data_IF_403300734419
#
_entry.id   IF_403300734419
#
_cell.length_a   1.000
_cell.length_b   1.000
_cell.length_c   1.000
_cell.angle_alpha   90.00
_cell.angle_beta   90.00
_cell.angle_gamma   90.00
#
_symmetry.space_group_name_H-M   'P 1'
#
loop_
_entity.id
_entity.type
_entity.pdbx_description
1 polymer ?
#
# COMPACT_ATOMS: atom_id res chain seq x y z
N UNK A 1 -20.88 -50.17 15.24
CA UNK A 1 -21.33 -50.09 14.01
C UNK A 1 -22.03 -49.62 13.60
N UNK A 2 -22.04 -48.16 12.93
CA UNK A 2 -21.25 -48.12 11.68
C UNK A 2 -19.88 -47.37 11.30
N UNK A 3 -18.45 -47.34 10.82
CA UNK A 3 -18.33 -47.92 9.38
C UNK A 3 -18.15 -46.89 8.26
N UNK A 4 -17.17 -46.78 8.00
CA UNK A 4 -17.05 -45.54 6.91
C UNK A 4 -17.06 -44.40 6.82
N UNK A 5 -16.07 -42.98 6.37
CA UNK A 5 -15.20 -42.81 5.67
C UNK A 5 -15.12 -42.89 4.58
N UNK A 6 -15.61 -41.42 3.87
CA UNK A 6 -14.50 -41.24 2.86
C UNK A 6 -14.68 -39.44 2.76
N UNK A 7 -13.40 -39.03 3.32
CA UNK A 7 -11.78 -38.33 2.06
C UNK A 7 -13.00 -37.57 0.92
N UNK A 8 -13.12 -36.19 1.47
CA UNK A 8 -12.85 -35.21 0.59
C UNK A 8 -12.21 -33.76 1.54
N UNK A 9 -11.34 -33.73 1.63
CA UNK A 9 -9.96 -32.37 1.85
C UNK A 9 -10.22 -31.83 0.80
N UNK A 10 -11.68 -30.58 0.45
CA UNK A 10 -11.56 -29.84 -0.97
C UNK A 10 -10.89 -28.43 -0.01
N UNK A 11 -9.38 -28.56 -0.01
CA UNK A 11 -8.69 -27.58 0.43
C UNK A 11 -8.99 -26.91 -1.02
N UNK A 12 -9.79 -25.94 -0.92
CA UNK A 12 -9.59 -25.05 -2.20
C UNK A 12 -8.73 -24.21 -2.56
N UNK A 13 -7.64 -24.76 -2.72
CA UNK A 13 -6.05 -24.05 -3.57
C UNK A 13 -7.23 -22.90 -4.58
N UNK A 14 -7.71 -22.06 -4.26
CA UNK A 14 -8.14 -21.03 -5.24
C UNK A 14 -7.09 -20.87 -6.11
N UNK A 15 -6.81 -21.55 -7.40
CA UNK A 15 -6.39 -20.97 -8.31
C UNK A 15 -6.07 -19.46 -8.59
N UNK A 16 -4.94 -19.59 -8.16
CA UNK A 16 -4.58 -17.86 -8.80
C UNK A 16 -4.55 -17.65 -10.26
N UNK A 17 -5.36 -17.93 -11.13
CA UNK A 17 -5.82 -17.82 -12.29
C UNK A 17 -4.43 -16.44 -12.26
N UNK A 18 -3.60 -16.25 -12.40
CA UNK A 18 -2.58 -15.41 -13.51
C UNK A 18 -3.42 -14.57 -14.93
N UNK A 19 -4.47 -13.67 -14.42
CA UNK A 19 -4.77 -12.96 -15.69
C UNK A 19 -4.22 -12.07 -15.92
N UNK A 20 -3.57 -12.57 -17.51
CA UNK A 20 -2.71 -11.70 -18.07
C UNK A 20 -3.43 -10.30 -18.87
N UNK A 21 -3.76 -9.47 -18.01
CA UNK A 21 -4.45 -8.17 -18.45
C UNK A 21 -3.08 -7.34 -18.54
N UNK A 22 -3.25 -7.24 -19.40
CA UNK A 22 -2.54 -6.38 -20.85
C UNK A 22 -3.18 -5.09 -20.11
N UNK A 23 -1.95 -4.42 -19.07
CA UNK A 23 -2.30 -2.94 -18.66
C UNK A 23 -1.90 -1.85 -19.37
N UNK A 24 -2.97 -1.62 -20.24
CA UNK A 24 -3.21 -0.42 -21.16
C UNK A 24 -2.18 1.10 -20.33
N UNK A 25 -1.26 1.08 -20.40
CA UNK A 25 -0.73 2.34 -19.90
C UNK A 25 -0.96 3.83 -19.80
N UNK A 26 -2.01 3.77 -18.99
CA UNK A 26 -2.56 5.56 -19.14
C UNK A 26 -1.13 6.00 -18.91
N UNK A 27 -1.23 7.08 -19.70
CA UNK A 27 0.15 8.45 -19.38
C UNK A 27 0.09 8.88 -18.09
N UNK A 28 1.20 8.90 -17.07
CA UNK A 28 1.32 9.02 -16.01
C UNK A 28 2.35 10.02 -15.36
N UNK A 29 2.14 11.49 -16.25
CA UNK A 29 2.86 12.65 -16.05
C UNK A 29 1.79 13.11 -14.71
N UNK A 30 0.56 12.90 -14.74
CA UNK A 30 0.06 14.00 -13.07
C UNK A 30 1.16 13.41 -11.59
N UNK A 31 1.18 11.68 -11.74
CA UNK A 31 1.65 11.06 -10.76
C UNK A 31 2.95 10.95 -11.04
N UNK A 32 3.87 11.62 -11.76
CA UNK A 32 5.55 11.74 -11.45
C UNK A 32 5.54 13.13 -11.31
N UNK A 33 4.84 14.17 -11.45
CA UNK A 33 4.95 15.52 -11.38
C UNK A 33 4.65 15.85 -9.60
N UNK A 34 3.29 14.99 -8.95
CA UNK A 34 3.27 15.32 -7.69
C UNK A 34 3.94 14.01 -6.35
N UNK A 35 5.50 13.49 -7.38
CA UNK A 35 5.94 13.15 -6.66
C UNK A 35 7.28 14.11 -6.41
N UNK A 36 7.54 14.59 -7.69
CA UNK A 36 8.47 15.26 -7.92
C UNK A 36 8.32 16.89 -6.58
N UNK A 37 7.55 16.93 -6.80
CA UNK A 37 6.66 18.11 -5.89
C UNK A 37 7.04 17.65 -4.20
N UNK A 38 7.07 16.52 -4.00
CA UNK A 38 7.01 15.75 -2.86
C UNK A 38 8.23 15.43 -1.86
N UNK A 39 9.35 15.01 -3.20
CA UNK A 39 11.11 15.15 -2.50
C UNK A 39 10.84 16.56 -2.52
N UNK A 40 10.15 17.63 -3.64
CA UNK A 40 10.89 18.81 -3.56
C UNK A 40 11.26 19.37 -1.96
N UNK A 41 9.83 19.36 -1.60
CA UNK A 41 9.30 19.57 -0.17
C UNK A 41 10.08 19.20 0.73
N UNK A 42 10.26 17.83 0.68
CA UNK A 42 11.51 16.65 1.48
C UNK A 42 12.83 17.24 1.44
N UNK A 43 13.50 17.78 0.95
CA UNK A 43 14.72 18.11 0.05
C UNK A 43 14.69 19.46 1.00
N UNK A 44 13.65 20.63 0.56
CA UNK A 44 14.02 21.92 1.33
C UNK A 44 13.55 21.87 3.56
N UNK A 45 12.44 20.72 3.25
CA UNK A 45 12.15 20.76 4.96
C UNK A 45 13.26 20.33 5.64
N UNK A 46 14.01 19.37 4.62
CA UNK A 46 15.07 18.91 6.09
C UNK A 46 16.58 19.00 5.34
N UNK A 47 16.77 20.02 4.86
CA UNK A 47 18.38 20.80 4.34
C UNK A 47 18.98 19.31 3.65
N UNK A 48 18.45 18.43 2.61
CA UNK A 48 18.85 17.34 2.58
C UNK A 48 20.18 18.13 1.38
N UNK A 49 21.47 16.93 1.57
CA UNK A 49 22.42 17.45 0.29
C UNK A 49 22.36 16.56 -0.77
N UNK A 50 22.78 16.98 -1.85
CA UNK A 50 22.79 16.24 -3.31
C UNK A 50 22.40 15.05 -3.21
N UNK A 51 23.73 14.13 -2.64
CA UNK A 51 23.23 12.99 -2.69
C UNK A 51 22.09 12.25 -1.88
N UNK A 52 22.17 12.52 -0.72
CA UNK A 52 20.68 12.18 -0.07
C UNK A 52 19.14 12.50 -0.74
N UNK A 53 19.02 13.88 -1.15
CA UNK A 53 17.98 13.88 -2.49
C UNK A 53 18.17 12.98 -3.48
N UNK A 54 19.37 12.73 -4.08
CA UNK A 54 19.35 11.54 -5.16
C UNK A 54 19.01 9.90 -4.80
N UNK A 55 19.28 9.35 -3.54
CA UNK A 55 19.34 8.09 -3.09
C UNK A 55 17.27 8.22 -2.86
N UNK A 56 16.94 9.55 -1.58
CA UNK A 56 15.59 9.41 -1.41
C UNK A 56 14.85 9.43 -2.38
N UNK A 57 15.07 10.31 -3.98
CA UNK A 57 14.36 10.08 -5.06
C UNK A 57 14.51 8.02 -5.01
N UNK A 58 15.41 8.17 -5.62
CA UNK A 58 15.79 6.67 -5.86
C UNK A 58 14.01 5.72 -5.06
N UNK A 59 14.66 5.62 -3.60
CA UNK A 59 13.78 4.84 -2.95
C UNK A 59 12.52 5.09 -3.03
N UNK A 60 11.54 6.43 -3.28
CA UNK A 60 10.40 6.91 -3.84
C UNK A 60 10.20 5.88 -4.80
N UNK A 61 10.66 6.00 -6.15
CA UNK A 61 10.39 5.91 -7.34
C UNK A 61 10.43 4.05 -7.13
N UNK A 62 11.13 3.64 -6.67
CA UNK A 62 11.25 1.86 -6.11
C UNK A 62 9.60 1.57 -5.26
N UNK A 63 9.76 2.41 -4.50
CA UNK A 63 8.80 2.30 -3.27
C UNK A 63 6.82 2.45 -4.09
N UNK A 64 6.61 3.44 -5.23
CA UNK A 64 5.79 3.67 -6.08
C UNK A 64 5.84 2.24 -6.75
N UNK A 65 6.87 1.50 -7.62
CA UNK A 65 6.53 0.64 -8.22
C UNK A 65 5.89 -0.04 -7.32
N UNK A 66 5.98 -0.52 -6.27
CA UNK A 66 6.24 -2.04 -5.09
C UNK A 66 4.81 -1.53 -5.22
N UNK A 67 4.25 -0.33 -4.92
CA UNK A 67 2.97 0.19 -4.20
C UNK A 67 1.86 0.07 -5.36
N UNK A 68 1.94 -0.03 -6.54
CA UNK A 68 0.92 0.45 -7.92
C UNK A 68 0.40 -0.61 -7.44
N UNK A 69 0.89 -2.36 -8.43
CA UNK A 69 0.16 -2.99 -7.62
C UNK A 69 -0.91 -3.68 -6.54
N UNK A 70 -0.11 -3.70 -5.51
CA UNK A 70 -0.74 -3.52 -4.23
C UNK A 70 -1.75 -3.05 -3.81
N UNK A 71 -1.76 -1.25 -4.55
CA UNK A 71 -3.34 -0.43 -4.34
C UNK A 71 -4.15 -0.95 -5.32
N UNK A 72 -3.66 -1.29 -6.42
CA UNK A 72 -4.68 -1.79 -7.48
C UNK A 72 -5.57 -3.02 -6.69
N UNK A 73 -4.78 -4.05 -6.33
CA UNK A 73 -5.53 -5.31 -5.41
C UNK A 73 -6.35 -4.98 -4.86
N UNK A 74 -6.09 -4.25 -3.59
CA UNK A 74 -6.88 -3.39 -2.72
C UNK A 74 -7.91 -2.35 -3.22
N UNK A 75 -7.99 -1.81 -4.49
CA UNK A 75 -9.29 -1.22 -4.83
C UNK A 75 -10.45 -2.37 -5.18
N UNK A 76 -9.88 -3.57 -5.56
CA UNK A 76 -10.61 -4.55 -6.35
C UNK A 76 -11.04 -5.30 -5.18
N UNK A 77 -9.99 -5.67 -4.20
CA UNK A 77 -10.87 -6.37 -2.94
C UNK A 77 -12.06 -5.19 -2.29
N UNK A 78 -11.91 -3.90 -2.24
CA UNK A 78 -12.71 -2.91 -1.65
C UNK A 78 -13.72 -3.02 -2.48
N UNK A 79 -14.07 -2.84 -3.83
CA UNK A 79 -15.50 -3.19 -4.61
C UNK A 79 -16.11 -4.25 -4.20
N UNK A 80 -15.30 -5.23 -4.49
CA UNK A 80 -16.11 -6.55 -4.09
C UNK A 80 -16.48 -7.38 -2.74
N UNK A 81 -15.43 -6.69 -1.56
CA UNK A 81 -16.58 -6.11 -0.48
C UNK A 81 -17.73 -5.44 -0.48
N UNK A 82 -18.12 -3.67 -0.80
CA UNK A 82 -19.12 -2.90 -0.94
C UNK A 82 -20.16 -4.03 -1.63
N UNK A 83 -19.27 -4.75 -3.18
CA UNK A 83 -21.18 -5.97 -3.80
C UNK A 83 -21.32 -6.70 -2.58
N UNK A 84 -20.56 -7.34 -2.24
CA UNK A 84 -20.93 -8.68 -1.35
C UNK A 84 -21.62 -8.07 0.12
N UNK A 85 -21.47 -6.63 0.59
CA UNK A 85 -22.43 -5.89 1.59
C UNK A 85 -23.95 -5.52 0.77
N UNK A 86 -24.22 -5.73 -0.30
CA UNK A 86 -25.26 -5.12 -0.86
C UNK A 86 -25.97 -6.06 -1.75
N UNK A 87 -25.85 -7.59 -1.33
CA UNK A 87 -26.37 -8.66 -1.92
C UNK A 87 -26.44 -9.51 -0.50
N UNK A 88 -27.15 -10.94 -1.33
CA UNK A 88 -27.66 -11.50 -0.13
C UNK A 88 -26.21 -12.58 -0.08
N UNK A 89 -25.18 -12.19 -0.19
CA UNK A 89 -24.33 -12.96 0.39
C UNK A 89 -23.89 -13.46 2.09
N UNK A 90 -23.31 -14.14 2.26
CA UNK A 90 -23.66 -14.91 3.46
C UNK A 90 -22.32 -13.88 4.87
N UNK A 91 -22.81 -14.29 6.03
CA UNK A 91 -21.63 -13.39 6.90
C UNK A 91 -20.49 -13.55 6.81
N UNK A 92 -20.39 -15.34 6.64
CA UNK A 92 -19.05 -15.55 6.36
C UNK A 92 -17.90 -15.35 4.80
N UNK A 93 -19.04 -15.09 3.95
CA UNK A 93 -18.37 -14.60 2.49
C UNK A 93 -17.90 -13.19 2.79
N UNK A 94 -18.80 -12.10 3.73
CA UNK A 94 -18.34 -10.99 3.69
C UNK A 94 -16.93 -10.98 4.03
N UNK A 95 -17.08 -11.40 5.88
CA UNK A 95 -15.84 -11.56 6.37
C UNK A 95 -14.80 -12.25 6.18
N UNK A 96 -14.76 -13.22 5.10
CA UNK A 96 -13.70 -13.84 4.42
C UNK A 96 -12.87 -13.46 3.48
N UNK A 97 -13.76 -12.09 2.71
CA UNK A 97 -13.31 -10.68 1.78
C UNK A 97 -13.01 -9.81 2.53
N UNK A 98 -13.54 -9.48 3.65
CA UNK A 98 -13.07 -8.36 4.89
C UNK A 98 -11.18 -8.66 5.32
N UNK A 99 -10.96 -10.41 5.31
CA UNK A 99 -9.96 -10.70 5.76
C UNK A 99 -8.89 -10.29 4.90
N UNK A 100 -9.05 -11.01 3.78
CA UNK A 100 -8.38 -10.68 2.79
C UNK A 100 -8.13 -9.07 2.12
N UNK A 101 -9.05 -8.13 2.18
CA UNK A 101 -8.88 -6.53 2.37
C UNK A 101 -7.98 -6.58 3.39
N UNK A 102 -7.66 -6.87 4.50
CA UNK A 102 -6.72 -6.82 5.91
C UNK A 102 -5.95 -7.00 5.64
N UNK A 103 -5.37 -8.16 4.78
CA UNK A 103 -4.01 -8.52 4.22
C UNK A 103 -3.36 -7.67 3.41
N UNK A 104 -4.41 -7.03 2.30
CA UNK A 104 -3.29 -6.76 1.56
C UNK A 104 -3.72 -4.75 2.26
N UNK A 105 -4.09 -4.27 2.74
CA UNK A 105 -3.90 -3.33 3.78
C UNK A 105 -2.62 -3.19 4.30
N UNK A 106 -2.52 -4.38 5.28
CA UNK A 106 -1.47 -4.55 5.94
C UNK A 106 0.10 -4.35 5.20
N UNK A 107 0.06 -5.05 4.07
CA UNK A 107 0.92 -5.16 3.04
C UNK A 107 1.40 -3.92 2.80
N UNK A 108 0.58 -2.77 2.12
CA UNK A 108 0.23 -1.22 1.63
C UNK A 108 1.27 -0.94 2.78
N UNK A 109 0.91 -0.94 4.52
CA UNK A 109 1.35 -0.35 5.56
C UNK A 109 2.98 -0.65 5.73
N UNK A 110 3.13 -2.07 5.46
CA UNK A 110 4.57 -1.94 5.23
C UNK A 110 5.15 -1.54 4.35
N UNK A 111 5.41 -1.56 3.50
CA UNK A 111 5.86 -0.88 2.12
C UNK A 111 6.13 1.02 2.90
N UNK A 112 4.87 1.25 3.25
CA UNK A 112 4.91 2.55 3.67
C UNK A 112 6.22 2.37 5.20
N UNK A 113 5.96 1.61 5.93
CA UNK A 113 7.04 1.94 7.03
C UNK A 113 7.98 1.56 6.32
N UNK A 114 8.54 0.25 6.01
CA UNK A 114 10.24 0.24 5.43
C UNK A 114 10.80 1.37 4.16
N UNK A 115 9.67 1.96 3.74
CA UNK A 115 10.40 3.37 2.94
C UNK A 115 10.61 4.14 4.29
N UNK A 116 9.82 4.74 5.12
CA UNK A 116 10.34 5.36 6.81
C UNK A 116 11.43 4.98 7.33
N UNK A 117 11.92 3.81 7.28
CA UNK A 117 12.76 3.84 7.90
C UNK A 117 14.09 3.58 6.61
N UNK A 118 14.26 3.29 5.70
CA UNK A 118 15.14 3.58 4.87
C UNK A 118 15.54 5.03 4.71
N UNK A 119 14.49 6.21 4.40
CA UNK A 119 15.13 7.35 4.55
C UNK A 119 15.32 7.57 5.94
N UNK A 120 15.09 7.30 7.05
CA UNK A 120 15.74 7.39 8.23
C UNK A 120 16.82 7.36 8.65
N UNK A 121 17.38 5.91 7.70
CA UNK A 121 18.87 5.83 7.16
C UNK A 121 19.77 6.44 6.62
N UNK A 122 19.02 7.30 6.20
CA UNK A 122 19.94 8.46 5.17
C UNK A 122 19.90 9.71 6.01
N UNK A 123 19.02 10.17 6.53
CA UNK A 123 19.16 11.51 7.63
C UNK A 123 20.07 11.15 8.96
N UNK A 124 20.33 12.40 8.90
CA UNK A 124 21.33 12.89 10.52
C UNK A 124 20.35 13.07 11.69
N UNK A 125 20.76 13.28 12.88
CA UNK A 125 19.90 13.39 13.70
C UNK A 125 19.01 14.61 13.85
N UNK A 126 19.69 15.50 13.36
CA UNK A 126 18.62 16.78 13.64
C UNK A 126 17.79 16.70 12.41
N UNK A 127 18.10 16.36 11.07
CA UNK A 127 16.99 15.68 10.27
C UNK A 127 16.20 14.88 10.30
N UNK A 128 16.40 13.95 11.01
CA UNK A 128 15.42 12.75 11.55
C UNK A 128 14.58 13.35 12.62
N UNK A 129 14.47 14.92 13.39
CA UNK A 129 13.68 15.22 14.26
C UNK A 129 12.96 15.89 13.57
N UNK A 130 13.39 16.81 12.66
CA UNK A 130 12.21 17.76 11.32
C UNK A 130 11.50 16.82 10.54
N UNK A 131 12.68 15.09 10.34
CA UNK A 131 11.09 14.35 9.05
C UNK A 131 10.05 13.94 10.23
N UNK A 132 10.48 13.70 11.80
CA UNK A 132 9.50 12.98 12.83
C UNK A 132 8.11 14.26 12.47
N UNK A 133 8.37 15.41 12.90
CA UNK A 133 7.71 16.56 12.93
C UNK A 133 6.82 17.13 11.55
N UNK A 134 7.56 16.84 10.88
CA UNK A 134 6.79 16.75 9.33
C UNK A 134 5.52 15.61 8.83
N UNK A 135 5.24 14.52 9.57
CA UNK A 135 5.43 13.68 9.69
C UNK A 135 3.67 13.95 10.80
N UNK A 136 4.23 14.24 11.78
CA UNK A 136 2.91 14.81 12.74
C UNK A 136 1.90 15.38 11.81
N UNK A 137 2.60 16.69 11.47
CA UNK A 137 1.51 17.64 11.08
C UNK A 137 0.37 17.41 9.55
N UNK A 138 1.43 16.16 8.78
CA UNK A 138 0.33 15.54 7.98
C UNK A 138 -1.02 14.65 8.52
N UNK A 139 -0.63 14.26 9.68
CA UNK A 139 -1.92 13.26 10.86
C UNK A 139 -2.64 14.60 11.06
N UNK A 140 -2.43 15.66 11.77
CA UNK A 140 -3.49 16.67 12.17
C UNK A 140 -3.94 17.65 11.22
N UNK A 141 -3.90 17.72 9.87
CA UNK A 141 -4.64 18.15 8.82
C UNK A 141 -5.18 17.46 8.30
N UNK A 142 -5.60 16.10 8.61
CA UNK A 142 -6.19 14.75 8.06
C UNK A 142 -7.30 15.24 8.93
N UNK A 143 -7.20 14.74 10.28
CA UNK A 143 -8.49 15.31 11.36
C UNK A 143 -9.19 16.24 11.31
N UNK A 144 -8.84 17.44 10.80
CA UNK A 144 -9.04 18.53 10.46
C UNK A 144 -10.66 18.82 9.22
N UNK A 145 -10.49 17.82 8.74
CA UNK A 145 -11.53 17.91 7.82
C UNK A 145 -12.38 16.72 7.63
N UNK A 146 -12.72 15.97 8.59
CA UNK A 146 -13.83 15.48 9.56
C UNK A 146 -14.79 15.79 10.56
#
# INVERSE_FOLDING_TARGET
MNKYINKTVLLSIGLIIFGSGVSIAKNNNHSQENHQKKIEKLTTLLDLSEDQSTEIKSLFKKNRSQNKTTRKHYKKLKAELNNLLKSDASNEEVLSKHKEMQLIKNKMDQIRFNKTLAIRNLLNKEQREKFVETKKQRHHSKKRKF
#
